data_IF_584961873766
#
_entry.id   IF_584961873766
#
_cell.length_a   1.000
_cell.length_b   1.000
_cell.length_c   1.000
_cell.angle_alpha   90.00
_cell.angle_beta   90.00
_cell.angle_gamma   90.00
#
_symmetry.space_group_name_H-M   'P 1'
#
loop_
_entity.id
_entity.type
_entity.pdbx_description
1 polymer ?
#
# COMPACT_ATOMS: atom_id res chain seq x y z
N UNK A 1 -26.52 5.64 -29.42
CA UNK A 1 -25.71 6.00 -29.79
C UNK A 1 -25.52 7.96 -29.86
N UNK A 2 -24.82 7.97 -28.54
CA UNK A 2 -24.46 9.67 -28.40
C UNK A 2 -23.49 9.88 -28.39
N UNK A 3 -23.36 10.64 -29.14
CA UNK A 3 -21.80 11.45 -30.21
C UNK A 3 -21.58 12.87 -28.85
N UNK A 4 -20.65 12.28 -27.76
CA UNK A 4 -19.89 13.51 -27.32
C UNK A 4 -18.65 14.34 -28.10
N UNK A 5 -19.31 15.38 -28.18
CA UNK A 5 -17.98 16.76 -29.30
C UNK A 5 -17.41 17.13 -27.78
N UNK A 6 -16.23 17.37 -27.98
CA UNK A 6 -14.98 17.81 -27.56
C UNK A 6 -15.22 19.39 -27.29
N UNK A 7 -14.83 19.88 -26.07
CA UNK A 7 -14.88 22.00 -25.70
C UNK A 7 -14.02 22.29 -26.39
N UNK A 8 -13.59 22.62 -27.33
CA UNK A 8 -12.76 24.10 -27.70
C UNK A 8 -13.26 25.18 -27.55
N UNK A 9 -12.88 25.71 -26.76
CA UNK A 9 -12.61 27.59 -26.91
C UNK A 9 -11.46 28.14 -27.28
N UNK A 10 -11.92 29.08 -28.35
CA UNK A 10 -11.07 29.84 -29.02
C UNK A 10 -11.57 31.31 -28.31
N UNK A 11 -10.78 32.49 -28.03
CA UNK A 11 -11.53 33.94 -28.47
C UNK A 11 -10.70 34.33 -29.72
N UNK A 12 -11.84 35.21 -30.03
CA UNK A 12 -11.64 36.33 -30.97
C UNK A 12 -12.29 37.51 -30.93
N UNK A 13 -11.37 39.31 -30.70
CA UNK A 13 -12.30 39.99 -30.32
C UNK A 13 -12.35 40.67 -31.23
N UNK A 14 -13.49 41.87 -31.11
CA UNK A 14 -13.49 42.78 -31.78
C UNK A 14 -14.13 44.20 -31.09
N UNK A 15 -13.91 45.03 -31.00
CA UNK A 15 -13.95 46.91 -30.73
C UNK A 15 -14.86 47.41 -30.86
N UNK A 16 -15.66 48.24 -29.94
CA UNK A 16 -16.23 49.79 -29.77
C UNK A 16 -17.46 49.27 -30.52
N UNK A 17 -18.45 49.41 -29.20
CA UNK A 17 -19.25 51.32 -29.32
C UNK A 17 -19.85 51.34 -28.04
N UNK A 18 -19.83 52.63 -27.68
CA UNK A 18 -20.68 53.41 -26.18
C UNK A 18 -22.11 53.37 -26.94
N UNK A 19 -23.23 52.92 -26.04
CA UNK A 19 -24.27 53.96 -25.85
C UNK A 19 -24.97 53.41 -24.48
N UNK A 20 -24.88 54.37 -23.50
CA UNK A 20 -26.05 54.64 -22.26
C UNK A 20 -27.42 53.47 -22.40
N UNK A 21 -27.39 53.31 -21.59
CA UNK A 21 -29.01 52.31 -20.68
C UNK A 21 -28.79 51.79 -19.88
N UNK A 22 -29.54 52.17 -18.88
CA UNK A 22 -29.24 51.52 -17.05
C UNK A 22 -30.56 50.56 -17.37
N UNK A 23 -30.24 49.18 -16.60
CA UNK A 23 -31.62 48.06 -16.37
C UNK A 23 -31.16 47.24 -16.86
N UNK A 24 -31.37 46.05 -16.24
CA UNK A 24 -30.95 44.83 -16.09
C UNK A 24 -29.93 44.19 -15.43
N UNK A 25 -29.84 43.98 -14.61
CA UNK A 25 -29.61 42.74 -13.18
C UNK A 25 -30.25 41.83 -13.65
N UNK A 26 -29.71 40.46 -14.34
CA UNK A 26 -29.73 39.12 -13.63
C UNK A 26 -29.28 38.05 -14.59
N UNK A 27 -28.13 37.21 -14.11
CA UNK A 27 -27.87 35.79 -14.51
C UNK A 27 -27.29 35.48 -16.00
N UNK A 28 -25.76 35.27 -15.29
CA UNK A 28 -25.06 34.61 -16.67
C UNK A 28 -24.02 34.45 -15.36
N UNK A 29 -24.37 33.42 -14.00
CA UNK A 29 -23.50 32.60 -13.49
C UNK A 29 -23.68 31.49 -13.15
N UNK A 30 -23.82 30.66 -14.06
CA UNK A 30 -24.02 28.67 -14.21
C UNK A 30 -23.00 28.50 -15.54
N UNK A 31 -21.59 28.05 -15.04
CA UNK A 31 -21.60 27.04 -16.47
C UNK A 31 -19.80 26.90 -15.93
N UNK A 32 -19.46 26.91 -14.94
CA UNK A 32 -18.17 26.10 -14.09
C UNK A 32 -18.49 25.50 -13.08
N UNK A 33 -19.44 24.76 -12.72
CA UNK A 33 -19.50 23.79 -11.59
C UNK A 33 -19.78 22.06 -11.87
N UNK A 34 -19.80 22.21 -13.40
CA UNK A 34 -20.31 20.48 -13.58
C UNK A 34 -18.52 19.52 -13.84
N UNK A 35 -17.62 20.30 -13.75
CA UNK A 35 -16.24 19.55 -14.13
C UNK A 35 -16.05 18.94 -12.60
N UNK A 36 -16.41 19.66 -11.74
CA UNK A 36 -15.31 19.33 -10.69
C UNK A 36 -16.31 17.69 -9.62
N UNK A 37 -17.22 17.07 -10.15
CA UNK A 37 -18.50 16.49 -9.53
C UNK A 37 -18.29 15.21 -10.13
N UNK A 38 -17.68 15.05 -11.56
CA UNK A 38 -17.38 13.66 -12.29
C UNK A 38 -15.68 13.16 -11.93
N UNK A 39 -15.41 14.48 -11.84
CA UNK A 39 -13.67 13.62 -11.11
C UNK A 39 -13.58 13.31 -9.69
N UNK A 40 -14.55 13.55 -8.83
CA UNK A 40 -15.29 13.21 -7.30
C UNK A 40 -15.82 11.27 -7.48
N UNK A 41 -16.38 11.16 -8.14
CA UNK A 41 -16.84 10.27 -9.00
C UNK A 41 -15.97 9.21 -9.37
N UNK A 42 -15.30 9.58 -10.31
CA UNK A 42 -14.40 8.46 -11.07
C UNK A 42 -13.26 8.24 -9.05
N UNK A 43 -12.83 9.04 -8.72
CA UNK A 43 -11.93 8.84 -7.99
C UNK A 43 -12.41 7.86 -6.98
N UNK A 44 -13.65 7.84 -6.45
CA UNK A 44 -14.21 7.16 -5.88
C UNK A 44 -14.80 5.86 -6.62
N UNK A 45 -15.54 5.38 -7.83
CA UNK A 45 -15.12 4.47 -8.55
C UNK A 45 -13.71 3.62 -8.40
N UNK A 46 -12.86 3.82 -8.84
CA UNK A 46 -11.33 3.57 -8.86
C UNK A 46 -11.10 2.75 -7.93
N UNK A 47 -11.37 3.99 -6.63
CA UNK A 47 -10.59 2.85 -5.22
C UNK A 47 -11.87 2.04 -5.09
N UNK A 48 -12.51 1.83 -5.22
CA UNK A 48 -13.85 0.63 -4.91
C UNK A 48 -13.20 -0.93 -5.92
N UNK A 49 -12.51 -0.19 -7.36
CA UNK A 49 -11.98 -1.39 -8.34
C UNK A 49 -10.70 -1.88 -7.03
N UNK A 50 -10.19 -0.83 -6.66
CA UNK A 50 -9.06 -1.22 -6.02
C UNK A 50 -9.03 -2.00 -5.20
N UNK A 51 -10.42 -1.67 -3.90
CA UNK A 51 -10.46 -2.49 -3.12
C UNK A 51 -11.29 -3.77 -3.52
N UNK A 52 -11.66 -4.19 -4.49
CA UNK A 52 -12.12 -5.28 -5.04
C UNK A 52 -11.54 -5.99 -6.05
N UNK A 53 -10.55 -5.62 -5.92
CA UNK A 53 -9.56 -6.50 -7.05
C UNK A 53 -8.37 -6.68 -6.98
N UNK A 54 -8.26 -7.08 -5.16
CA UNK A 54 -7.49 -7.03 -4.34
C UNK A 54 -5.53 -6.45 -4.50
N UNK A 55 -6.15 -5.11 -5.09
CA UNK A 55 -4.10 -4.01 -5.42
C UNK A 55 -4.13 -3.87 -4.13
N UNK A 56 -5.05 -3.93 -3.03
CA UNK A 56 -4.33 -3.31 -1.72
C UNK A 56 -3.87 -3.96 -1.02
N UNK A 57 -3.73 -5.31 -1.50
CA UNK A 57 -3.08 -6.71 -0.76
C UNK A 57 -1.90 -6.42 -0.96
N UNK A 58 -0.76 -5.64 -2.44
CA UNK A 58 0.21 -5.21 -2.30
C UNK A 58 0.53 -4.11 -2.68
N UNK A 59 -0.15 -3.22 -2.47
CA UNK A 59 -0.08 -1.79 -2.87
C UNK A 59 -0.25 -1.02 -1.48
N UNK A 60 -0.12 -0.11 -1.07
CA UNK A 60 -1.05 1.22 -0.30
C UNK A 60 -0.79 2.70 -1.37
N UNK A 61 -1.36 3.55 -0.72
CA UNK A 61 -1.83 4.68 -1.17
C UNK A 61 -0.23 5.39 -1.28
N UNK A 62 0.32 5.61 0.13
CA UNK A 62 1.36 6.20 0.71
C UNK A 62 2.07 5.96 0.93
N UNK A 63 2.49 4.43 0.84
CA UNK A 63 3.99 3.16 1.45
C UNK A 63 3.72 2.61 0.08
N UNK A 64 5.27 2.30 0.38
CA UNK A 64 5.39 0.61 -0.33
C UNK A 64 5.48 -0.15 0.35
N UNK A 65 4.24 -1.26 -0.03
CA UNK A 65 3.93 -2.82 0.61
C UNK A 65 4.82 -3.74 -0.64
N UNK A 66 4.17 -4.56 -1.47
CA UNK A 66 5.12 -5.07 -2.16
C UNK A 66 5.51 -4.92 -3.50
N UNK A 67 3.94 -3.98 -4.24
CA UNK A 67 4.32 -2.91 -4.74
C UNK A 67 4.71 -1.43 -4.42
N UNK A 68 5.12 -0.25 -5.35
CA UNK A 68 4.93 0.62 -5.17
C UNK A 68 4.01 1.46 -4.48
N UNK A 69 3.96 2.11 -3.62
CA UNK A 69 2.83 3.14 -3.20
C UNK A 69 2.55 4.27 -4.96
N UNK A 70 1.24 3.86 -4.44
CA UNK A 70 -0.20 4.29 -5.86
C UNK A 70 0.22 6.21 -5.74
N UNK A 71 0.57 7.18 -4.79
CA UNK A 71 1.09 8.10 -5.02
C UNK A 71 2.46 8.09 -5.78
N UNK A 72 3.89 7.26 -5.28
CA UNK A 72 4.79 7.26 -5.73
C UNK A 72 4.49 6.81 -7.44
N UNK A 73 3.32 6.35 -7.75
CA UNK A 73 3.30 5.73 -9.26
C UNK A 73 2.66 6.66 -10.04
N UNK A 74 1.62 7.36 -9.62
CA UNK A 74 1.22 9.10 -9.38
C UNK A 74 2.30 10.07 -9.62
N UNK A 75 3.34 10.58 -8.88
CA UNK A 75 4.28 10.86 -8.95
C UNK A 75 5.52 10.42 -10.38
N UNK A 76 5.82 9.86 -10.59
CA UNK A 76 6.90 8.46 -11.81
C UNK A 76 5.68 8.99 -12.75
N UNK A 77 4.62 9.19 -12.98
CA UNK A 77 4.17 9.25 -14.45
C UNK A 77 2.95 10.51 -14.49
N UNK A 78 3.20 11.36 -13.66
CA UNK A 78 3.04 12.84 -14.03
C UNK A 78 3.22 13.05 -15.15
N UNK A 79 2.23 13.88 -15.80
CA UNK A 79 2.69 14.67 -17.15
C UNK A 79 3.32 14.28 -18.04
N UNK A 80 3.28 12.48 -17.83
CA UNK A 80 4.07 11.53 -18.92
C UNK A 80 2.97 11.36 -20.42
N UNK A 81 2.82 11.88 -21.06
CA UNK A 81 2.16 10.93 -22.30
C UNK A 81 2.35 9.69 -22.75
N UNK A 82 0.85 9.51 -22.35
CA UNK A 82 0.03 7.89 -22.87
C UNK A 82 0.71 6.94 -21.44
N UNK A 83 1.17 7.95 -20.10
CA UNK A 83 1.21 6.94 -19.02
C UNK A 83 0.05 6.02 -18.45
N UNK A 84 -1.10 6.84 -18.66
CA UNK A 84 -2.68 6.06 -18.27
C UNK A 84 -2.56 4.50 -19.09
N UNK A 85 -2.87 4.46 -20.88
CA UNK A 85 -2.38 3.27 -21.28
C UNK A 85 -1.57 2.55 -20.72
N UNK A 86 -0.08 2.88 -21.22
CA UNK A 86 0.55 2.11 -20.03
C UNK A 86 0.78 1.55 -18.69
N UNK A 87 0.16 1.96 -18.00
CA UNK A 87 -0.66 1.53 -16.81
C UNK A 87 -1.16 0.91 -16.68
N UNK A 88 -2.70 1.21 -17.47
CA UNK A 88 -3.78 0.28 -18.14
C UNK A 88 -3.16 -1.32 -18.43
N UNK A 89 -2.56 -1.39 -19.68
CA UNK A 89 -1.53 -2.41 -19.66
C UNK A 89 -0.77 -3.08 -18.56
N UNK A 90 0.01 -2.58 -17.97
CA UNK A 90 1.04 -2.93 -16.94
C UNK A 90 -0.51 -3.81 -16.14
N UNK A 91 -1.15 -3.24 -15.49
CA UNK A 91 -2.19 -4.39 -15.07
C UNK A 91 -2.79 -5.03 -15.42
N UNK A 92 -3.35 -5.15 -16.57
CA UNK A 92 -4.44 -6.08 -17.67
C UNK A 92 -2.71 -7.41 -17.79
N UNK A 93 -1.60 -7.14 -18.11
CA UNK A 93 -1.15 -8.28 -18.97
C UNK A 93 0.16 -8.34 -17.30
N UNK A 94 0.23 -7.69 -16.32
CA UNK A 94 1.56 -7.65 -15.27
C UNK A 94 2.17 -7.07 -15.76
N UNK A 95 3.45 -6.71 -14.53
CA UNK A 95 4.80 -5.91 -14.83
C UNK A 95 5.68 -6.23 -14.03
N UNK A 96 7.35 -6.36 -14.26
CA UNK A 96 8.19 -6.21 -13.44
C UNK A 96 9.20 -5.41 -14.23
N UNK A 97 10.50 -4.96 -13.26
CA UNK A 97 11.58 -3.96 -13.36
C UNK A 97 11.24 -2.93 -12.94
N UNK A 98 10.21 -2.06 -13.55
CA UNK A 98 10.45 -0.92 -13.02
C UNK A 98 10.14 -0.25 -11.63
N UNK A 99 10.09 -0.96 -10.95
CA UNK A 99 9.54 -0.97 -9.50
C UNK A 99 10.36 -2.02 -8.88
N UNK A 100 11.43 -2.49 -9.28
CA UNK A 100 11.76 -3.90 -8.66
C UNK A 100 11.99 -5.20 -9.19
N UNK A 101 12.71 -6.10 -8.70
CA UNK A 101 12.26 -7.82 -9.18
C UNK A 101 10.90 -8.51 -8.77
N UNK A 102 10.77 -7.79 -7.75
CA UNK A 102 8.97 -8.99 -7.32
C UNK A 102 8.24 -8.54 -8.75
N UNK A 103 7.47 -9.55 -9.50
CA UNK A 103 6.33 -8.74 -10.90
C UNK A 103 5.33 -9.03 -9.87
N UNK A 104 4.14 -8.22 -10.67
CA UNK A 104 3.03 -7.71 -10.53
C UNK A 104 2.06 -8.75 -10.89
N UNK A 105 1.26 -9.34 -10.83
CA UNK A 105 0.73 -10.37 -11.76
C UNK A 105 -0.45 -9.57 -12.14
N UNK A 106 -0.91 -10.30 -13.40
CA UNK A 106 -1.63 -9.39 -14.25
C UNK A 106 -3.24 -10.05 -14.05
N UNK A 107 -3.71 -9.00 -14.70
CA UNK A 107 -5.42 -8.40 -13.74
C UNK A 107 -6.17 -8.89 -15.18
N UNK A 108 -6.30 -9.96 -16.02
CA UNK A 108 -7.15 -10.13 -17.13
C UNK A 108 -8.45 -10.19 -17.27
N UNK A 109 -9.04 -10.23 -15.70
CA UNK A 109 -10.60 -10.18 -15.44
C UNK A 109 -11.17 -8.81 -15.42
N UNK A 110 -10.33 -7.65 -15.32
CA UNK A 110 -10.80 -6.56 -14.98
C UNK A 110 -10.77 -5.93 -16.77
N UNK A 111 -12.24 -5.46 -16.49
CA UNK A 111 -12.51 -4.71 -17.97
C UNK A 111 -11.79 -3.43 -18.26
N UNK A 112 -11.75 -2.87 -19.54
CA UNK A 112 -11.44 -1.43 -20.04
C UNK A 112 -11.83 -0.54 -19.10
N UNK A 113 -13.22 -0.33 -18.53
CA UNK A 113 -13.69 0.96 -17.80
C UNK A 113 -12.96 0.73 -16.11
N UNK A 114 -12.53 -0.66 -15.88
CA UNK A 114 -12.35 -0.69 -14.36
C UNK A 114 -11.07 -0.39 -14.22
N UNK A 115 -10.44 -0.66 -15.67
CA UNK A 115 -8.65 -0.43 -15.58
C UNK A 115 -8.42 1.36 -15.75
N UNK A 116 -9.74 2.07 -16.37
CA UNK A 116 -9.40 3.51 -16.52
C UNK A 116 -9.70 4.05 -15.42
N UNK A 117 -11.06 3.40 -14.61
CA UNK A 117 -11.32 4.30 -13.68
C UNK A 117 -10.11 3.87 -12.52
N UNK A 118 -9.66 3.15 -12.22
CA UNK A 118 -8.49 2.54 -10.93
C UNK A 118 -7.18 3.38 -11.79
N UNK A 119 -6.69 3.47 -13.07
CA UNK A 119 -5.69 4.11 -13.35
C UNK A 119 -5.96 5.43 -13.51
N UNK A 120 -7.48 5.97 -13.59
CA UNK A 120 -8.07 7.70 -13.32
C UNK A 120 -7.62 7.64 -11.66
N UNK A 121 -8.11 7.17 -11.00
CA UNK A 121 -7.85 7.40 -9.23
C UNK A 121 -6.71 7.51 -8.68
N UNK A 122 -5.40 6.49 -9.66
CA UNK A 122 -4.10 6.07 -9.10
C UNK A 122 -3.46 7.79 -9.53
N UNK A 123 -3.49 8.16 -10.68
CA UNK A 123 -2.85 9.33 -11.87
C UNK A 123 -3.60 10.80 -10.63
N UNK A 124 -4.67 10.37 -10.33
CA UNK A 124 -4.68 11.84 -9.48
C UNK A 124 -4.71 11.89 -8.18
N UNK A 125 -3.95 10.80 -7.34
CA UNK A 125 -3.37 10.78 -6.41
C UNK A 125 -2.07 11.90 -6.24
N UNK A 126 -2.81 13.24 -5.60
CA UNK A 126 -1.75 14.24 -5.54
C UNK A 126 -0.62 13.68 -4.82
N UNK A 127 0.59 13.45 -5.55
CA UNK A 127 1.83 13.40 -4.97
C UNK A 127 2.02 13.90 -3.19
N UNK A 128 1.83 13.26 -2.75
CA UNK A 128 2.63 13.72 -1.29
C UNK A 128 4.06 13.71 -1.49
N UNK A 129 4.27 14.89 -2.04
CA UNK A 129 6.10 15.04 -2.68
C UNK A 129 6.80 14.08 -2.07
N UNK A 130 7.45 13.57 -3.32
CA UNK A 130 7.95 12.19 -2.87
C UNK A 130 9.16 12.39 -2.03
N UNK A 131 8.31 12.37 -0.83
CA UNK A 131 9.12 11.69 0.10
C UNK A 131 9.16 10.37 0.35
N UNK A 132 10.50 9.85 -0.63
CA UNK A 132 10.50 8.42 0.42
C UNK A 132 9.51 8.60 1.56
N UNK A 133 8.96 8.31 2.56
CA UNK A 133 9.38 8.23 3.88
C UNK A 133 10.58 8.46 4.17
N UNK A 134 10.97 9.42 4.44
CA UNK A 134 12.39 10.19 5.74
C UNK A 134 11.34 8.98 6.99
N UNK A 135 11.68 7.88 7.32
CA UNK A 135 11.23 7.49 8.35
C UNK A 135 10.45 8.06 9.16
N UNK A 136 9.41 8.38 9.51
CA UNK A 136 9.12 9.68 9.98
C UNK A 136 9.63 9.30 11.25
N UNK A 137 10.78 10.12 11.70
CA UNK A 137 11.74 9.53 12.73
C UNK A 137 11.32 8.46 14.03
N UNK A 138 11.73 7.26 13.10
CA UNK A 138 10.46 5.90 13.56
C UNK A 138 11.05 6.16 15.24
N UNK A 139 10.10 5.89 15.67
CA UNK A 139 10.12 6.03 17.19
C UNK A 139 11.18 4.69 17.35
N UNK A 140 12.44 4.92 17.87
CA UNK A 140 13.29 3.94 18.07
C UNK A 140 13.11 3.06 19.30
N UNK A 141 12.87 1.88 19.73
CA UNK A 141 12.26 1.24 21.22
C UNK A 141 13.77 0.74 21.39
N UNK A 142 14.54 0.96 22.40
CA UNK A 142 15.74 0.36 22.69
C UNK A 142 15.15 -0.70 23.74
N UNK A 143 15.94 -1.73 23.70
CA UNK A 143 15.82 -2.45 24.73
C UNK A 143 17.40 -3.61 25.42
N UNK A 144 17.25 -3.61 26.90
CA UNK A 144 18.40 -4.06 26.78
C UNK A 144 18.46 -5.47 27.53
N UNK A 145 18.99 -6.67 25.88
CA UNK A 145 19.31 -8.09 26.31
C UNK A 145 20.79 -8.49 26.79
N UNK A 146 20.94 -9.19 27.56
CA UNK A 146 22.22 -9.32 27.77
C UNK A 146 23.44 -8.67 27.63
N UNK A 147 23.45 -7.43 28.41
CA UNK A 147 24.59 -6.59 27.67
C UNK A 147 24.52 -5.37 26.58
N UNK A 148 23.65 -6.22 25.75
CA UNK A 148 23.23 -5.64 24.49
C UNK A 148 22.08 -4.54 24.20
N UNK A 149 22.40 -3.51 23.76
CA UNK A 149 21.08 -2.86 23.05
C UNK A 149 20.44 -2.94 22.08
N UNK A 150 19.10 -3.49 21.65
CA UNK A 150 18.35 -3.75 20.58
C UNK A 150 17.33 -2.76 20.10
N UNK A 151 17.52 -1.96 19.26
CA UNK A 151 16.77 -1.09 18.33
C UNK A 151 15.84 -1.49 17.62
N UNK A 152 14.86 -1.58 17.43
CA UNK A 152 13.32 -1.43 16.92
C UNK A 152 12.40 -0.68 17.27
N UNK A 153 12.41 -0.64 15.55
CA UNK A 153 11.35 0.74 15.39
C UNK A 153 9.91 0.33 15.57
N UNK A 154 9.41 -0.73 16.51
CA UNK A 154 7.96 -0.80 16.67
C UNK A 154 8.15 -1.22 18.25
N UNK A 155 7.20 -0.59 19.05
CA UNK A 155 7.02 -1.17 20.60
C UNK A 155 6.94 -3.01 20.81
N UNK A 156 7.60 -3.36 21.63
CA UNK A 156 7.42 -4.87 22.27
C UNK A 156 6.76 -4.80 23.45
N UNK A 157 6.28 -3.94 24.24
CA UNK A 157 5.64 -3.70 26.02
C UNK A 157 4.96 -2.68 25.59
N UNK A 158 4.18 -2.46 26.22
CA UNK A 158 2.55 -1.47 26.82
C UNK A 158 3.48 -0.34 27.05
N UNK A 159 4.27 -0.66 28.22
CA UNK A 159 5.01 0.11 28.87
C UNK A 159 6.60 -0.43 29.10
N UNK A 160 7.76 0.65 29.07
CA UNK A 160 8.78 0.28 29.46
C UNK A 160 9.51 -0.80 28.63
N UNK A 161 10.49 -1.31 29.15
CA UNK A 161 11.26 -2.50 28.77
C UNK A 161 10.99 -4.13 29.08
N UNK A 162 9.64 -4.30 29.58
CA UNK A 162 9.54 -5.59 30.18
C UNK A 162 7.89 -5.69 30.35
N UNK A 163 7.00 -7.16 30.94
CA UNK A 163 6.30 -6.66 30.95
C UNK A 163 5.01 -7.21 30.12
N UNK A 164 3.69 -6.58 30.00
CA UNK A 164 2.88 -6.96 29.13
C UNK A 164 3.19 -6.43 27.31
N UNK A 165 3.15 -7.43 26.51
CA UNK A 165 3.39 -6.71 24.91
C UNK A 165 2.39 -6.33 24.29
N UNK A 166 2.28 -5.36 23.26
CA UNK A 166 1.76 -4.75 22.70
C UNK A 166 0.51 -5.69 22.19
N UNK A 167 -0.50 -5.16 22.23
CA UNK A 167 -1.68 -5.37 21.42
C UNK A 167 -1.37 -6.12 19.79
N UNK A 168 -0.35 -5.41 19.15
CA UNK A 168 -0.05 -5.93 17.78
C UNK A 168 1.13 -7.25 18.15
N UNK A 169 2.34 -7.20 19.28
CA UNK A 169 2.68 -8.14 19.32
C UNK A 169 2.04 -9.83 19.77
N UNK A 170 1.23 -9.44 20.60
CA UNK A 170 0.56 -10.49 21.23
C UNK A 170 -1.05 -11.39 19.97
N UNK A 171 -1.09 -10.44 18.95
CA UNK A 171 -2.03 -10.94 17.40
C UNK A 171 -1.11 -11.34 17.06
N UNK A 172 0.06 -11.02 16.78
CA UNK A 172 1.50 -11.79 15.83
C UNK A 172 1.64 -12.82 16.16
N UNK A 173 1.59 -12.91 18.03
CA UNK A 173 1.59 -14.93 18.48
C UNK A 173 0.37 -15.06 18.26
N UNK A 174 -0.96 -15.21 18.47
CA UNK A 174 -1.89 -16.01 18.33
C UNK A 174 -2.21 -15.90 16.71
N UNK A 175 -1.88 -15.17 15.61
CA UNK A 175 -1.67 -15.45 14.43
C UNK A 175 -0.64 -15.96 13.56
N UNK A 176 0.54 -15.98 14.44
CA UNK A 176 1.64 -17.49 14.26
C UNK A 176 1.33 -18.49 14.84
N UNK A 177 0.37 -19.20 16.05
CA UNK A 177 -0.11 -20.12 16.40
C UNK A 177 -1.22 -20.37 15.88
N UNK A 178 -1.80 -20.13 15.32
CA UNK A 178 -3.10 -20.57 14.27
C UNK A 178 -2.27 -20.98 12.70
N UNK A 179 -1.45 -20.08 12.41
CA UNK A 179 -1.31 -20.69 11.09
C UNK A 179 0.27 -20.96 10.34
N UNK A 180 1.56 -20.36 11.39
CA UNK A 180 2.86 -20.38 10.86
C UNK A 180 3.41 -21.59 11.65
N UNK A 181 2.81 -21.84 12.63
CA UNK A 181 4.14 -22.98 13.64
C UNK A 181 3.87 -23.98 12.82
N UNK A 182 2.62 -24.37 12.68
CA UNK A 182 3.26 -25.88 11.56
C UNK A 182 4.38 -26.39 10.58
N UNK A 183 4.59 -24.86 10.16
CA UNK A 183 5.54 -25.08 8.88
C UNK A 183 6.85 -24.54 9.70
N UNK A 184 7.09 -23.29 10.22
CA UNK A 184 7.69 -22.44 11.17
C UNK A 184 8.30 -22.98 12.65
N UNK A 185 7.61 -23.80 12.86
CA UNK A 185 8.02 -24.16 14.36
C UNK A 185 7.54 -23.45 15.55
N UNK A 186 7.24 -24.01 16.51
CA UNK A 186 6.80 -23.22 17.86
C UNK A 186 7.61 -22.06 18.21
N UNK A 187 7.21 -20.93 18.33
CA UNK A 187 8.01 -19.47 19.02
C UNK A 187 9.25 -19.46 17.52
N UNK A 188 8.37 -19.51 16.59
CA UNK A 188 9.36 -19.31 14.87
C UNK A 188 10.69 -20.06 14.98
N UNK A 189 11.09 -21.05 15.73
CA UNK A 189 11.79 -22.19 15.97
C UNK A 189 12.17 -22.58 14.87
N UNK A 190 12.07 -22.46 13.34
CA UNK A 190 11.94 -23.55 11.96
C UNK A 190 11.25 -24.60 12.51
N UNK A 191 11.58 -25.80 11.62
CA UNK A 191 11.12 -27.32 11.17
C UNK A 191 11.86 -27.70 10.01
N UNK A 192 12.02 -29.22 10.22
CA UNK A 192 12.50 -29.86 8.46
C UNK A 192 11.61 -29.25 7.34
N UNK A 193 10.05 -28.73 7.57
CA UNK A 193 9.66 -28.12 6.35
C UNK A 193 9.80 -26.64 5.89
N UNK A 194 10.80 -25.93 7.28
CA UNK A 194 10.32 -24.28 6.77
C UNK A 194 11.58 -23.94 7.83
N UNK A 195 12.55 -23.09 7.33
CA UNK A 195 13.20 -22.20 7.94
C UNK A 195 13.01 -21.67 9.31
N UNK A 196 13.85 -21.55 10.50
CA UNK A 196 13.84 -20.70 11.46
C UNK A 196 14.07 -19.32 11.28
N UNK A 197 12.35 -18.68 11.52
CA UNK A 197 12.43 -16.99 10.89
C UNK A 197 13.37 -15.98 12.25
N UNK A 198 13.35 -16.56 13.04
CA UNK A 198 14.17 -15.97 14.47
C UNK A 198 15.57 -15.23 13.21
N UNK A 199 16.07 -16.61 13.36
CA UNK A 199 17.47 -15.83 12.48
C UNK A 199 17.61 -15.49 11.44
N UNK A 200 16.08 -15.70 9.91
CA UNK A 200 16.20 -14.70 9.21
C UNK A 200 15.92 -12.94 10.01
N UNK A 201 15.25 -13.18 10.76
CA UNK A 201 15.48 -11.68 11.14
C UNK A 201 17.06 -11.13 11.82
N UNK A 202 17.46 -12.14 12.73
CA UNK A 202 18.88 -11.13 13.25
C UNK A 202 19.75 -10.96 11.68
N UNK A 203 19.52 -12.21 10.77
CA UNK A 203 19.96 -11.95 9.74
C UNK A 203 19.61 -10.86 8.90
N UNK A 204 18.85 -10.22 9.23
CA UNK A 204 18.43 -8.44 8.31
C UNK A 204 17.16 -8.61 7.90
N UNK A 205 16.04 -10.10 8.04
CA UNK A 205 15.03 -10.00 7.18
C UNK A 205 14.01 -8.72 7.73
N UNK A 206 13.96 -7.76 7.24
CA UNK A 206 12.73 -6.74 7.64
C UNK A 206 11.38 -6.86 7.73
N UNK A 207 10.69 -6.33 8.19
CA UNK A 207 8.93 -6.51 8.27
C UNK A 207 8.69 -6.45 7.09
N UNK A 208 8.77 -5.29 5.64
CA UNK A 208 8.69 -5.30 4.36
C UNK A 208 8.91 -6.67 3.58
N UNK A 209 10.36 -7.33 3.83
CA UNK A 209 10.89 -8.54 3.13
C UNK A 209 9.98 -9.58 3.15
N UNK A 210 9.73 -9.70 4.97
CA UNK A 210 8.68 -10.88 5.42
C UNK A 210 7.27 -10.86 5.16
N UNK A 211 6.92 -9.80 4.73
CA UNK A 211 5.02 -9.74 4.19
C UNK A 211 5.36 -9.70 3.32
N UNK A 212 6.09 -9.30 2.03
CA UNK A 212 6.51 -9.41 0.60
C UNK A 212 6.40 -11.00 0.50
N UNK A 213 7.59 -11.49 1.05
CA UNK A 213 7.67 -13.22 1.17
C UNK A 213 6.54 -13.99 1.05
N UNK A 214 5.30 -13.82 2.39
CA UNK A 214 4.14 -14.17 3.03
C UNK A 214 3.16 -14.03 2.16
N UNK A 215 3.15 -12.63 0.91
CA UNK A 215 1.92 -12.12 0.22
C UNK A 215 2.49 -13.15 -0.68
N UNK A 216 3.31 -13.35 -1.46
CA UNK A 216 3.67 -13.93 -2.50
C UNK A 216 3.62 -15.80 -2.64
N UNK A 217 4.06 -15.91 -1.42
CA UNK A 217 4.44 -17.38 -1.04
C UNK A 217 5.88 -17.84 -1.61
N UNK A 218 6.53 -19.11 -1.73
CA UNK A 218 6.88 -19.68 -1.71
C UNK A 218 6.83 -20.64 -2.68
N UNK A 219 6.05 -20.95 -3.57
CA UNK A 219 5.60 -22.32 -4.42
C UNK A 219 6.46 -23.75 -4.21
N UNK A 220 7.54 -23.42 -4.93
CA UNK A 220 8.72 -24.33 -5.42
C UNK A 220 9.12 -24.60 -4.12
N UNK A 221 8.96 -24.63 -2.58
CA UNK A 221 9.34 -24.86 -1.42
C UNK A 221 8.15 -25.00 -0.61
N UNK A 222 7.04 -24.96 -0.89
CA UNK A 222 5.66 -25.80 -0.58
C UNK A 222 5.05 -24.60 0.22
N UNK A 223 5.38 -23.43 0.40
CA UNK A 223 5.22 -21.94 1.07
C UNK A 223 3.94 -21.58 0.49
N UNK A 224 2.52 -21.59 0.66
CA UNK A 224 1.47 -20.78 -0.41
C UNK A 224 1.52 -19.54 -0.38
N UNK A 225 0.74 -19.07 -1.12
CA UNK A 225 1.09 -17.57 -0.82
C UNK A 225 -0.45 -17.23 0.17
N UNK A 226 -0.04 -15.87 0.89
CA UNK A 226 -1.33 -15.80 2.10
C UNK A 226 -1.80 -14.27 1.27
N UNK A 227 -1.93 -13.81 0.01
CA UNK A 227 -2.26 -12.97 -0.59
C UNK A 227 -4.02 -13.15 -0.07
N UNK A 228 -4.79 -12.34 -0.19
CA UNK A 228 -6.30 -12.26 0.39
C UNK A 228 -6.73 -13.32 1.77
N UNK A 229 -5.81 -13.62 2.07
CA UNK A 229 -6.20 -14.18 3.61
C UNK A 229 -5.63 -13.54 4.42
N UNK A 230 -4.42 -12.56 4.72
CA UNK A 230 -3.71 -11.95 5.67
C UNK A 230 -3.79 -10.43 4.60
N UNK A 231 -3.90 -9.54 5.67
CA UNK A 231 -3.85 -7.49 5.20
C UNK A 231 -2.10 -7.55 6.22
N UNK A 232 -1.85 -6.81 5.06
CA UNK A 232 -0.52 -6.41 5.71
C UNK A 232 0.16 -6.06 7.25
N UNK A 233 -1.20 -5.48 7.73
CA UNK A 233 -1.44 -5.54 9.13
C UNK A 233 -0.83 -6.31 9.98
N UNK A 234 -1.46 -7.70 9.89
CA UNK A 234 -1.68 -8.63 10.45
C UNK A 234 0.02 -9.04 10.06
N UNK A 235 0.09 -9.50 8.93
CA UNK A 235 1.61 -10.10 8.81
C UNK A 235 2.91 -9.29 9.57
N UNK A 236 2.59 -7.57 9.79
CA UNK A 236 3.00 -7.22 10.68
C UNK A 236 3.37 -6.98 11.85
N UNK A 237 2.49 -7.73 12.13
CA UNK A 237 2.40 -8.44 13.95
C UNK A 237 3.06 -9.29 13.75
N UNK A 238 3.01 -10.44 12.88
CA UNK A 238 3.43 -11.54 12.82
C UNK A 238 5.03 -11.20 12.76
N UNK A 239 5.24 -10.69 12.26
CA UNK A 239 6.56 -10.03 12.45
C UNK A 239 7.00 -9.42 13.87
N UNK A 240 6.19 -8.57 14.03
CA UNK A 240 7.03 -7.56 14.98
C UNK A 240 7.08 -8.88 16.37
N UNK A 241 6.04 -10.04 16.53
CA UNK A 241 6.35 -11.21 17.61
C UNK A 241 7.43 -12.11 16.90
N UNK A 242 7.98 -12.20 15.95
CA UNK A 242 9.35 -13.48 15.17
C UNK A 242 10.07 -12.33 16.19
N UNK A 243 10.47 -11.12 15.69
CA UNK A 243 11.16 -10.65 15.78
C UNK A 243 11.55 -10.31 17.75
N UNK A 244 10.09 -9.96 18.52
CA UNK A 244 10.07 -9.62 19.80
C UNK A 244 11.30 -11.70 20.55
N UNK A 245 10.74 -12.53 19.59
CA UNK A 245 11.63 -13.72 19.87
C UNK A 245 12.71 -13.78 19.64
N UNK A 246 13.12 -13.51 18.06
CA UNK A 246 14.14 -13.19 17.68
C UNK A 246 15.44 -12.35 19.03
N UNK A 247 15.13 -11.23 19.24
CA UNK A 247 15.88 -10.54 20.08
C UNK A 247 15.62 -11.27 21.84
N UNK A 248 14.80 -11.73 22.04
CA UNK A 248 14.75 -12.43 23.26
C UNK A 248 14.37 -11.46 23.58
N UNK A 249 13.52 -11.03 23.43
CA UNK A 249 12.71 -9.89 24.18
C UNK A 249 11.34 -10.25 25.14
N UNK A 250 10.72 -11.62 24.48
CA UNK A 250 9.60 -12.39 24.70
C UNK A 250 10.40 -13.21 24.82
N UNK A 251 10.04 -14.29 26.21
CA UNK A 251 10.08 -15.53 26.84
C UNK A 251 9.01 -16.23 25.88
N UNK A 252 9.63 -18.36 25.79
CA UNK A 252 8.92 -18.86 24.62
C UNK A 252 7.78 -18.99 25.89
N UNK A 253 6.98 -19.69 24.70
CA UNK A 253 5.30 -19.74 25.27
C UNK A 253 4.30 -18.38 25.22
N UNK A 254 3.21 -18.23 25.66
CA UNK A 254 2.26 -17.29 25.59
C UNK A 254 2.65 -16.17 26.11
N UNK A 255 3.17 -14.76 25.46
CA UNK A 255 3.39 -13.52 26.23
C UNK A 255 2.41 -13.32 26.79
N UNK A 256 3.05 -12.28 27.92
CA UNK A 256 1.93 -12.09 28.96
C UNK A 256 1.27 -10.24 28.51
N UNK A 257 -0.14 -10.50 28.64
CA UNK A 257 -1.10 -9.31 27.97
C UNK A 257 -1.51 -9.17 29.36
#
# INVERSE_FOLDING_TARGET
>A
MSSIQPCSSSPTGARRALRRGLLGLSLLAAGALGCSAQAADMATLGQQVAKGSDCLSCHAVDHKVVGPAFDAVAARYAGKPGAKQMLMNAVKNGHVGTWGKIPMPPHPQLSQKQLDEVITWVLSLKSAKAAEPKPAAAKTYSYDVAGKTVHLDFPVFEHGSNGKVTKAVFRGYELWNSYCFRCHGVDATGSEYAPDLRKSVLNGMSSQRMTSIAMTGIKAKGMPSWAGFFDPGQLQDIYQYVAARAYKLVAEGTPAQ
#
